data_IF_958869125570
#
_entry.id   IF_958869125570
#
_cell.length_a   1.000
_cell.length_b   1.000
_cell.length_c   1.000
_cell.angle_alpha   90.00
_cell.angle_beta   90.00
_cell.angle_gamma   90.00
#
_symmetry.space_group_name_H-M   'P 1'
#
loop_
_entity.id
_entity.type
_entity.pdbx_description
1 polymer ?
#
# COMPACT_ATOMS: atom_id res chain seq x y z
N UNK A 1 14.31 8.05 -21.49
CA UNK A 1 13.13 8.21 -20.63
C UNK A 1 12.99 7.56 -19.14
N UNK A 2 13.01 8.54 -18.59
CA UNK A 2 13.43 8.51 -16.44
C UNK A 2 11.96 8.59 -16.42
N UNK A 3 11.67 7.36 -15.26
CA UNK A 3 10.44 6.81 -15.15
C UNK A 3 9.97 8.21 -13.98
N UNK A 4 8.73 8.44 -14.41
CA UNK A 4 8.52 9.98 -12.88
C UNK A 4 8.56 9.03 -11.88
N UNK A 5 8.70 10.04 -10.65
CA UNK A 5 9.43 9.25 -9.69
C UNK A 5 7.47 9.35 -8.91
N UNK A 6 7.40 7.58 -8.45
CA UNK A 6 5.98 7.06 -8.25
C UNK A 6 5.48 8.40 -7.18
N UNK A 7 5.97 8.73 -6.36
CA UNK A 7 5.64 9.17 -5.49
C UNK A 7 5.90 11.21 -5.30
N UNK A 8 5.26 11.69 -5.50
CA UNK A 8 4.76 13.62 -5.43
C UNK A 8 5.66 13.42 -3.57
N UNK A 9 6.27 14.17 -3.46
CA UNK A 9 7.05 13.88 -2.31
C UNK A 9 6.52 15.00 -1.65
N UNK A 10 5.45 15.22 -1.05
CA UNK A 10 4.48 16.14 -0.22
C UNK A 10 3.62 15.70 0.51
N UNK A 11 3.86 15.59 1.57
CA UNK A 11 3.19 14.58 2.85
C UNK A 11 3.16 13.26 3.02
N UNK A 12 3.90 12.62 2.44
CA UNK A 12 3.94 10.83 2.16
C UNK A 12 4.60 10.52 4.07
N UNK A 13 3.91 9.76 4.74
CA UNK A 13 4.01 9.61 6.17
C UNK A 13 5.10 8.40 6.20
N UNK A 14 6.45 8.67 6.53
CA UNK A 14 7.57 7.93 6.86
C UNK A 14 7.24 7.13 7.68
N UNK A 15 7.39 6.02 8.26
CA UNK A 15 6.99 5.30 9.66
C UNK A 15 6.69 3.81 8.97
N UNK A 16 6.37 3.33 10.40
CA UNK A 16 5.51 2.02 10.36
C UNK A 16 4.55 2.20 10.04
N UNK A 17 3.59 1.01 9.43
CA UNK A 17 2.17 1.19 9.24
C UNK A 17 1.61 0.90 10.24
N UNK A 18 1.02 1.41 10.48
CA UNK A 18 -0.27 1.34 11.77
C UNK A 18 -1.60 0.45 10.95
N UNK A 19 -2.05 -0.42 12.31
CA UNK A 19 -3.27 -0.84 12.04
C UNK A 19 -4.43 -0.49 11.31
N UNK A 20 -4.95 0.84 11.52
CA UNK A 20 -5.57 1.38 10.95
C UNK A 20 -5.63 1.77 9.12
N UNK A 21 -4.26 1.86 8.96
CA UNK A 21 -3.46 2.02 7.77
C UNK A 21 -3.75 0.66 6.73
N UNK A 22 -3.54 -0.57 7.58
CA UNK A 22 -3.61 -2.32 7.00
C UNK A 22 -5.07 -2.43 6.33
N UNK A 23 -5.95 -2.22 7.90
CA UNK A 23 -6.90 -2.54 7.49
C UNK A 23 -7.97 -1.56 6.29
N UNK A 24 -7.57 -0.23 5.91
CA UNK A 24 -7.85 0.41 4.97
C UNK A 24 -7.22 -0.17 3.86
N UNK A 25 -5.98 -0.49 3.68
CA UNK A 25 -5.63 -1.23 2.65
C UNK A 25 -6.33 -2.80 2.05
N UNK A 26 -6.36 -3.55 3.40
CA UNK A 26 -6.84 -4.71 3.06
C UNK A 26 -8.29 -4.86 2.53
N UNK A 27 -8.83 -3.96 3.25
CA UNK A 27 -10.32 -3.52 2.84
C UNK A 27 -10.72 -3.00 1.21
N UNK A 28 -9.37 -2.01 1.04
CA UNK A 28 -9.66 -1.31 -0.66
C UNK A 28 -9.30 -2.87 -1.32
N UNK A 29 -8.13 -3.46 -0.98
CA UNK A 29 -8.00 -5.03 -1.67
C UNK A 29 -8.53 -5.90 -1.66
N UNK A 30 -9.79 -6.39 -1.07
CA UNK A 30 -10.91 -7.43 -1.07
C UNK A 30 -12.11 -6.97 -1.70
N UNK A 31 -12.32 -5.71 -1.77
CA UNK A 31 -13.15 -5.11 -2.85
C UNK A 31 -13.13 -4.78 -4.04
N UNK A 32 -11.58 -4.46 -4.53
CA UNK A 32 -11.08 -4.32 -5.94
C UNK A 32 -9.99 -5.13 -6.38
N UNK A 33 -9.61 -6.09 -5.69
CA UNK A 33 -8.97 -6.84 -6.06
C UNK A 33 -7.21 -6.42 -5.81
N UNK A 34 -6.30 -7.36 -5.87
CA UNK A 34 -4.58 -7.17 -5.81
C UNK A 34 -4.31 -6.45 -7.06
N UNK A 35 -3.98 -5.15 -7.58
CA UNK A 35 -2.69 -5.32 -8.49
C UNK A 35 -2.39 -3.73 -9.26
N UNK A 36 -3.62 -3.06 -9.01
CA UNK A 36 -4.04 -1.53 -8.94
C UNK A 36 -3.58 -0.19 -8.12
N UNK A 37 -2.27 -0.57 -7.76
CA UNK A 37 -1.53 0.47 -6.72
C UNK A 37 -1.30 1.69 -6.70
N UNK A 38 -1.48 1.47 -8.34
CA UNK A 38 -1.27 3.67 -8.38
C UNK A 38 -2.96 4.42 -7.77
N UNK A 39 -3.60 3.63 -7.88
CA UNK A 39 -5.40 4.65 -7.50
C UNK A 39 -5.75 3.89 -5.90
N UNK A 40 -4.67 2.90 -5.19
CA UNK A 40 -4.86 2.84 -3.81
C UNK A 40 -4.68 4.14 -2.75
N UNK A 41 -3.64 5.00 -2.88
CA UNK A 41 -3.78 6.12 -1.98
C UNK A 41 -4.50 7.17 -2.07
N UNK A 42 -4.97 7.28 -3.93
CA UNK A 42 -6.32 8.06 -3.90
C UNK A 42 -7.85 7.73 -3.75
N UNK A 43 -7.98 6.74 -3.49
CA UNK A 43 -9.34 5.84 -3.43
C UNK A 43 -9.53 5.93 -1.78
N UNK A 44 -8.23 5.73 -1.43
CA UNK A 44 -8.11 5.42 0.35
C UNK A 44 -7.81 6.43 0.75
N UNK A 45 -7.40 7.69 0.35
CA UNK A 45 -6.79 8.56 0.98
C UNK A 45 -5.86 8.34 2.09
N UNK A 46 -4.91 7.23 1.97
CA UNK A 46 -3.81 6.94 2.14
C UNK A 46 -2.83 7.92 2.18
N UNK A 47 -1.99 8.56 2.95
CA UNK A 47 -0.94 9.46 2.90
C UNK A 47 0.66 8.40 2.76
N UNK A 48 0.29 7.03 2.07
CA UNK A 48 1.33 6.38 1.66
C UNK A 48 1.26 6.30 0.11
N UNK A 49 2.54 5.87 -0.10
CA UNK A 49 2.73 5.76 -1.81
C UNK A 49 2.57 4.59 -2.31
N UNK A 50 2.38 4.16 -3.60
CA UNK A 50 1.70 3.00 -4.39
C UNK A 50 2.71 1.97 -4.35
N UNK A 51 3.66 2.55 -4.29
CA UNK A 51 4.63 1.08 -3.78
C UNK A 51 4.87 0.49 -2.76
N UNK A 52 4.38 1.45 -1.76
CA UNK A 52 4.44 1.36 0.30
C UNK A 52 3.46 0.17 -0.04
N UNK A 53 2.22 0.62 -0.52
CA UNK A 53 1.21 0.21 -0.29
C UNK A 53 0.96 -1.17 -0.81
N UNK A 54 1.92 -1.74 -1.94
CA UNK A 54 2.39 -2.87 -3.03
C UNK A 54 3.30 -3.77 -1.91
N UNK A 55 4.04 -2.95 -1.30
CA UNK A 55 5.24 -4.13 -0.29
C UNK A 55 4.81 -4.32 0.90
N UNK A 56 3.33 -3.32 1.46
CA UNK A 56 2.69 -3.88 2.76
C UNK A 56 2.15 -4.79 2.47
N UNK A 57 1.11 -4.71 1.05
CA UNK A 57 0.50 -6.28 1.06
C UNK A 57 1.17 -7.53 0.95
N UNK A 58 2.13 -7.22 -0.30
CA UNK A 58 2.57 -8.37 -0.49
C UNK A 58 3.68 -9.21 0.80
N UNK A 59 4.22 -8.11 1.49
CA UNK A 59 5.26 -8.90 2.73
C UNK A 59 4.47 -9.25 3.90
N UNK A 60 3.33 -8.68 4.34
CA UNK A 60 2.63 -8.61 5.48
C UNK A 60 0.85 -8.86 5.73
N UNK A 61 0.16 -8.17 4.55
CA UNK A 61 -0.97 -8.27 5.08
C UNK A 61 -1.78 -9.78 3.88
N UNK A 62 -0.97 -9.86 2.39
CA UNK A 62 -1.54 -11.06 1.58
C UNK A 62 -2.04 -12.34 2.60
N UNK A 63 -3.02 -12.89 2.40
CA UNK A 63 -3.39 -13.96 3.15
C UNK A 63 -2.54 -15.31 2.16
N UNK A 64 -1.99 -16.21 3.18
CA UNK A 64 -0.69 -17.10 2.58
C UNK A 64 0.47 -16.83 2.65
N UNK A 65 0.70 -15.54 3.14
CA UNK A 65 2.56 -15.21 3.70
C UNK A 65 2.95 -15.79 4.48
N UNK A 66 3.97 -17.11 4.23
CA UNK A 66 4.34 -17.70 5.00
C UNK A 66 5.46 -17.01 5.43
N UNK A 67 5.30 -16.45 6.89
CA UNK A 67 6.53 -15.50 7.64
C UNK A 67 7.03 -16.93 8.16
N UNK A 68 8.74 -17.28 7.86
CA UNK A 68 8.86 -18.02 8.33
C UNK A 68 9.10 -18.29 10.15
N UNK A 69 8.97 -19.31 11.27
CA UNK A 69 9.36 -19.09 12.22
C UNK A 69 10.84 -19.00 13.16
#
# INVERSE_FOLDING_TARGET
MVRPPCCDKIGVKKGPWTPEEDIILVSYIQEHGPGNWRVVPTNTGLLRCSKSCRLRWINYLRPGIKRGN
#
